data_IF_762420561599
#
_entry.id   IF_762420561599
#
_cell.length_a   1.000
_cell.length_b   1.000
_cell.length_c   1.000
_cell.angle_alpha   90.00
_cell.angle_beta   90.00
_cell.angle_gamma   90.00
#
_symmetry.space_group_name_H-M   'P 1'
#
loop_
_entity.id
_entity.type
_entity.pdbx_description
1 polymer ?
#
# COMPACT_ATOMS: atom_id res chain seq x y z
N UNK A 1 -8.31 19.63 12.00
CA UNK A 1 -8.15 18.36 13.12
C UNK A 1 -7.93 17.26 12.70
N UNK A 2 -6.36 16.46 13.34
CA UNK A 2 -6.35 14.72 13.09
C UNK A 2 -4.86 14.57 12.18
N UNK A 3 -3.82 14.78 13.02
CA UNK A 3 -2.76 13.84 12.90
C UNK A 3 -2.12 13.27 14.03
N UNK A 4 -2.75 13.01 14.72
CA UNK A 4 -2.68 12.47 16.27
C UNK A 4 -1.73 11.31 16.33
N UNK A 5 -0.84 10.42 15.43
CA UNK A 5 -0.03 9.40 15.18
C UNK A 5 0.99 9.81 14.39
N UNK A 6 1.55 10.77 14.07
CA UNK A 6 2.66 10.51 13.63
C UNK A 6 3.98 11.00 14.48
N UNK A 7 3.76 11.23 16.01
CA UNK A 7 4.04 12.00 16.93
C UNK A 7 5.15 11.42 18.33
N UNK A 8 5.49 10.08 17.77
CA UNK A 8 6.72 9.37 18.47
C UNK A 8 7.71 9.25 18.00
N UNK A 9 7.53 8.57 16.74
CA UNK A 9 8.80 8.30 15.70
C UNK A 9 9.46 9.49 14.83
N UNK A 10 9.12 10.82 15.07
CA UNK A 10 9.72 11.87 14.04
C UNK A 10 11.24 11.86 15.67
N UNK A 11 10.87 12.21 16.61
CA UNK A 11 11.89 12.03 17.85
C UNK A 11 12.99 11.05 17.82
N UNK A 12 12.67 9.83 17.68
CA UNK A 12 12.98 8.50 17.80
C UNK A 12 14.11 8.36 16.54
N UNK A 13 13.62 9.03 15.72
CA UNK A 13 14.40 8.80 14.12
C UNK A 13 15.42 10.07 14.11
N UNK A 14 15.35 11.37 14.68
CA UNK A 14 16.24 12.28 14.55
C UNK A 14 17.12 11.64 16.16
N UNK A 15 16.80 11.04 16.50
CA UNK A 15 18.33 10.22 17.57
C UNK A 15 18.92 8.96 16.94
N UNK A 16 17.86 7.96 16.37
CA UNK A 16 18.38 7.04 15.69
C UNK A 16 19.54 7.63 14.36
N UNK A 17 19.36 8.78 13.86
CA UNK A 17 20.42 9.02 12.69
C UNK A 17 21.45 10.45 13.00
N UNK A 18 21.32 10.10 14.65
CA UNK A 18 22.51 11.00 15.30
C UNK A 18 21.86 12.36 15.45
N UNK A 19 21.27 13.23 14.77
CA UNK A 19 20.64 14.25 14.60
C UNK A 19 20.67 14.78 16.30
N UNK A 20 20.09 14.56 16.75
CA UNK A 20 19.54 14.92 18.33
C UNK A 20 19.98 13.84 19.60
N UNK A 21 20.42 13.92 20.57
CA UNK A 21 20.83 13.31 21.54
C UNK A 21 19.52 12.26 22.19
N UNK A 22 19.19 11.48 22.99
CA UNK A 22 18.24 10.48 23.63
C UNK A 22 17.62 12.23 24.82
N UNK A 23 18.86 12.70 25.57
CA UNK A 23 18.78 13.51 26.87
C UNK A 23 17.77 14.80 25.96
N UNK A 24 18.30 15.61 24.73
CA UNK A 24 17.34 16.45 23.79
C UNK A 24 16.20 16.44 23.53
N UNK A 25 16.19 14.77 23.50
CA UNK A 25 14.48 14.35 22.50
C UNK A 25 13.96 14.45 24.19
N UNK A 26 14.08 13.83 25.14
CA UNK A 26 13.88 14.10 26.46
C UNK A 26 13.61 15.25 26.87
N UNK A 27 14.25 16.45 27.03
CA UNK A 27 13.95 17.63 26.77
C UNK A 27 13.16 18.24 26.40
N UNK A 28 12.67 17.72 24.96
CA UNK A 28 12.23 18.32 24.05
C UNK A 28 10.26 18.14 24.17
N UNK A 29 10.49 16.87 24.88
CA UNK A 29 9.50 15.65 25.21
C UNK A 29 9.02 16.55 26.29
N UNK A 30 9.65 16.77 27.91
CA UNK A 30 8.87 17.77 28.69
C UNK A 30 8.48 19.05 28.31
N UNK A 31 8.97 20.13 27.60
CA UNK A 31 8.79 21.21 26.79
C UNK A 31 7.43 20.99 26.24
N UNK A 32 7.37 20.07 25.42
CA UNK A 32 5.86 19.83 24.97
C UNK A 32 4.68 19.29 25.84
N UNK A 33 5.12 18.86 26.72
CA UNK A 33 4.01 18.57 28.10
C UNK A 33 3.24 19.91 28.76
N UNK A 34 4.62 21.02 28.47
CA UNK A 34 4.33 22.33 29.18
C UNK A 34 3.62 23.19 28.04
N UNK A 35 3.75 22.73 26.63
CA UNK A 35 2.73 23.22 25.49
C UNK A 35 1.98 22.86 24.78
N UNK A 36 1.14 23.67 23.77
CA UNK A 36 0.60 23.12 22.34
C UNK A 36 0.99 22.98 21.32
N UNK A 37 2.39 23.33 21.58
CA UNK A 37 2.97 23.29 20.10
C UNK A 37 3.41 21.21 19.99
N UNK A 38 4.16 21.58 18.03
CA UNK A 38 4.30 20.12 17.95
C UNK A 38 5.59 20.02 18.09
N UNK A 39 6.19 18.66 18.87
CA UNK A 39 7.56 18.49 19.17
C UNK A 39 8.43 18.59 18.02
N UNK A 40 8.27 18.73 16.80
CA UNK A 40 9.12 19.74 15.66
C UNK A 40 9.23 20.79 15.76
N UNK A 41 8.22 21.62 16.18
CA UNK A 41 8.55 23.15 16.48
C UNK A 41 9.05 23.25 17.89
N UNK A 42 9.02 22.38 18.72
CA UNK A 42 9.67 22.66 19.98
C UNK A 42 11.60 22.38 19.75
N UNK A 43 11.54 20.98 18.98
CA UNK A 43 12.90 20.56 18.68
C UNK A 43 13.65 21.85 17.94
N UNK A 44 12.54 22.92 16.81
CA UNK A 44 13.64 23.67 16.26
C UNK A 44 13.72 25.00 17.73
N UNK A 45 12.65 25.14 18.25
CA UNK A 45 12.60 26.63 19.22
C UNK A 45 14.08 26.57 20.22
N UNK A 46 14.26 25.40 20.88
CA UNK A 46 15.27 25.08 21.63
C UNK A 46 16.63 24.74 20.62
N UNK A 47 16.87 24.50 19.22
CA UNK A 47 18.13 24.84 18.50
C UNK A 47 18.59 23.76 18.11
N UNK A 48 17.87 22.46 18.48
CA UNK A 48 18.50 21.22 18.27
C UNK A 48 18.52 20.52 17.28
N UNK A 49 17.17 21.14 15.75
CA UNK A 49 17.30 20.91 15.00
C UNK A 49 17.08 22.28 13.78
N UNK A 50 17.44 22.29 12.63
CA UNK A 50 16.74 23.48 11.82
C UNK A 50 15.64 22.58 11.11
N UNK A 51 14.39 23.46 10.68
CA UNK A 51 13.37 23.40 9.97
C UNK A 51 13.68 22.41 8.67
N UNK A 52 15.05 22.70 7.91
CA UNK A 52 15.35 21.79 6.94
C UNK A 52 15.52 20.13 7.17
N UNK A 53 16.05 20.64 8.59
CA UNK A 53 16.79 18.82 9.27
C UNK A 53 15.70 18.08 9.45
N UNK A 54 14.35 18.85 9.50
CA UNK A 54 12.92 18.15 9.97
C UNK A 54 12.36 18.10 9.27
N UNK A 55 12.31 18.70 7.62
CA UNK A 55 11.50 18.20 6.90
C UNK A 55 12.85 17.40 5.72
N UNK A 56 13.77 16.77 5.39
CA UNK A 56 14.36 16.01 5.46
C UNK A 56 14.49 14.65 5.98
N UNK A 57 14.16 14.52 7.30
CA UNK A 57 14.03 13.36 8.24
C UNK A 57 12.73 12.78 7.56
N UNK A 58 11.95 13.50 7.52
CA UNK A 58 10.48 13.26 7.61
C UNK A 58 10.20 13.12 6.00
N UNK A 59 11.01 13.26 5.22
CA UNK A 59 10.72 13.04 3.53
C UNK A 59 11.50 11.45 3.67
N UNK A 60 12.13 11.41 4.38
CA UNK A 60 12.94 10.05 4.34
C UNK A 60 12.26 9.05 4.74
N UNK A 61 11.34 9.32 5.79
CA UNK A 61 10.28 8.51 6.62
C UNK A 61 9.39 8.09 5.47
N UNK A 62 8.93 8.75 4.96
CA UNK A 62 7.56 8.96 4.26
C UNK A 62 8.08 7.78 2.58
N UNK A 63 9.42 8.20 2.03
CA UNK A 63 10.19 7.52 1.35
C UNK A 63 10.42 5.95 1.63
N UNK A 64 10.65 5.48 3.11
CA UNK A 64 10.97 4.15 3.12
C UNK A 64 9.65 3.76 3.18
N UNK A 65 8.29 3.98 4.19
CA UNK A 65 6.86 3.74 4.17
C UNK A 65 6.50 3.15 2.60
N UNK A 66 6.60 4.09 1.68
CA UNK A 66 6.85 4.15 0.25
C UNK A 66 7.30 2.61 -0.19
N UNK A 67 8.59 2.39 0.04
CA UNK A 67 9.16 1.52 -0.49
C UNK A 67 8.99 0.05 0.30
N UNK A 68 8.29 0.27 1.57
CA UNK A 68 7.81 -1.09 2.10
C UNK A 68 6.48 -1.60 2.35
N UNK A 69 5.81 -0.61 1.67
CA UNK A 69 4.27 -0.90 1.46
C UNK A 69 3.90 -0.75 -0.19
N UNK A 70 3.76 0.33 -0.59
CA UNK A 70 3.27 0.95 -2.19
C UNK A 70 3.62 0.05 -3.07
N UNK A 71 5.18 0.13 -3.32
CA UNK A 71 6.41 -0.31 -3.95
C UNK A 71 5.85 -2.04 -3.92
N UNK A 72 5.82 -2.70 -3.08
CA UNK A 72 5.05 -4.34 -3.27
C UNK A 72 3.98 -4.44 -3.50
N UNK A 73 2.92 -3.50 -3.29
CA UNK A 73 1.42 -3.35 -3.83
C UNK A 73 1.86 -3.20 -5.23
N UNK A 74 2.90 -2.64 -6.20
CA UNK A 74 2.83 -2.08 -7.40
C UNK A 74 2.97 -3.54 -8.12
N UNK A 75 4.19 -4.62 -7.40
CA UNK A 75 4.90 -5.47 -8.10
C UNK A 75 3.43 -6.64 -7.78
N UNK A 76 3.08 -6.56 -6.57
CA UNK A 76 1.72 -7.59 -6.58
C UNK A 76 0.58 -7.62 -6.74
N UNK A 77 0.47 -6.42 -7.80
CA UNK A 77 -0.82 -6.05 -8.51
C UNK A 77 -0.25 -6.35 -10.31
N UNK A 78 1.13 -6.35 -10.63
CA UNK A 78 1.25 -6.85 -11.60
C UNK A 78 1.34 -8.40 -11.61
N UNK A 79 2.05 -8.65 -10.68
CA UNK A 79 1.94 -10.80 -10.26
C UNK A 79 0.47 -11.07 -10.49
N UNK A 80 -0.58 -10.48 -10.34
CA UNK A 80 -1.92 -10.49 -10.25
C UNK A 80 -2.27 -11.08 -11.55
N UNK A 81 -1.61 -9.58 -12.50
CA UNK A 81 -2.33 -9.75 -14.19
C UNK A 81 -1.44 -10.42 -14.35
N UNK A 82 0.08 -11.08 -14.12
CA UNK A 82 0.92 -12.05 -14.48
C UNK A 82 -0.16 -13.53 -14.33
N UNK A 83 -0.59 -13.63 -13.82
CA UNK A 83 -1.33 -15.25 -13.07
C UNK A 83 -2.38 -14.78 -13.61
N UNK A 84 -3.22 -13.82 -14.09
CA UNK A 84 -4.77 -13.65 -14.69
C UNK A 84 -4.26 -13.56 -16.58
N UNK A 85 -3.24 -13.37 -16.75
CA UNK A 85 -2.84 -13.89 -18.50
C UNK A 85 -2.70 -15.02 -18.50
N UNK A 86 -1.61 -15.62 -17.22
CA UNK A 86 -0.92 -17.20 -17.74
C UNK A 86 -2.32 -17.86 -17.54
N UNK A 87 -3.69 -17.79 -16.73
CA UNK A 87 -4.41 -18.37 -16.65
C UNK A 87 -5.62 -18.51 -18.03
N UNK A 88 -5.75 -17.20 -18.74
CA UNK A 88 -6.37 -16.91 -19.84
C UNK A 88 -5.53 -17.47 -20.49
N UNK A 89 -4.41 -17.78 -21.03
CA UNK A 89 -3.35 -18.47 -21.74
C UNK A 89 -3.61 -20.05 -22.01
N UNK A 90 -3.71 -20.83 -20.27
CA UNK A 90 -3.99 -22.12 -20.35
C UNK A 90 -5.71 -22.55 -20.26
N UNK A 91 -6.23 -21.52 -20.17
CA UNK A 91 -7.24 -22.32 -20.27
C UNK A 91 -8.32 -21.49 -20.85
N UNK A 92 -9.36 -21.85 -22.16
CA UNK A 92 -10.17 -21.84 -22.87
C UNK A 92 -11.21 -21.41 -22.04
N UNK A 93 -12.09 -21.52 -21.41
CA UNK A 93 -13.01 -21.19 -20.24
C UNK A 93 -12.47 -19.58 -19.62
N UNK A 94 -13.71 -19.04 -19.55
CA UNK A 94 -13.01 -17.83 -19.33
C UNK A 94 -12.30 -17.00 -19.20
N UNK A 95 -11.46 -17.34 -20.72
CA UNK A 95 -10.23 -16.41 -21.00
C UNK A 95 -10.46 -15.45 -20.98
N UNK A 96 -11.69 -14.63 -21.65
CA UNK A 96 -12.19 -13.00 -21.70
C UNK A 96 -12.01 -12.60 -20.34
N UNK A 97 -12.60 -13.18 -19.31
CA UNK A 97 -12.59 -12.91 -18.14
C UNK A 97 -11.17 -12.67 -17.35
N UNK A 98 -10.26 -13.90 -17.70
CA UNK A 98 -9.22 -12.81 -17.07
C UNK A 98 -8.73 -12.21 -17.67
N UNK A 99 -8.49 -12.35 -18.72
CA UNK A 99 -8.14 -10.82 -19.60
C UNK A 99 -8.38 -9.78 -18.55
N UNK A 100 -9.92 -9.70 -19.19
CA UNK A 100 -10.04 -8.16 -18.73
C UNK A 100 -9.80 -8.20 -16.66
N UNK A 101 -9.57 -9.18 -16.04
CA UNK A 101 -9.15 -8.89 -14.49
C UNK A 101 -7.39 -8.55 -14.99
N UNK A 102 -6.92 -8.95 -15.65
CA UNK A 102 -5.52 -8.93 -16.01
C UNK A 102 -5.19 -7.12 -16.50
N UNK A 103 -5.77 -6.79 -17.41
CA UNK A 103 -5.83 -5.57 -17.51
C UNK A 103 -6.19 -4.53 -16.72
N UNK A 104 -7.47 -4.98 -15.80
CA UNK A 104 -7.51 -4.13 -14.28
C UNK A 104 -6.80 -4.18 -13.50
N UNK A 105 -5.61 -5.02 -13.30
CA UNK A 105 -4.29 -5.48 -12.41
C UNK A 105 -3.22 -4.02 -12.61
N UNK A 106 -3.50 -4.30 -14.12
CA UNK A 106 -2.19 -3.29 -14.38
C UNK A 106 -2.14 -2.34 -14.42
N UNK A 107 -4.04 -1.36 -14.96
CA UNK A 107 -4.33 -0.28 -14.97
C UNK A 107 -4.05 0.24 -13.40
N UNK A 108 -4.79 -0.72 -12.09
CA UNK A 108 -4.09 -0.56 -10.72
C UNK A 108 -2.86 -0.36 -9.96
N UNK A 109 -1.89 -0.97 -10.82
CA UNK A 109 -0.37 -1.11 -10.44
C UNK A 109 0.01 0.34 -11.29
N UNK A 110 -0.20 0.60 -12.41
CA UNK A 110 0.46 2.43 -12.88
C UNK A 110 -0.55 3.43 -11.85
N UNK A 111 -1.76 3.07 -11.24
CA UNK A 111 -2.54 3.88 -10.75
C UNK A 111 -1.89 4.03 -9.49
N UNK A 112 -1.49 2.99 -8.99
CA UNK A 112 -0.46 3.15 -7.41
C UNK A 112 0.99 3.88 -7.84
N UNK A 113 1.18 3.12 -8.98
CA UNK A 113 3.04 4.40 -9.30
C UNK A 113 2.55 5.56 -9.50
N UNK A 114 1.21 6.08 -10.42
CA UNK A 114 1.01 7.60 -10.46
C UNK A 114 1.02 8.29 -9.05
N UNK A 115 0.38 7.16 -8.14
CA UNK A 115 -0.07 7.75 -6.86
C UNK A 115 1.38 7.82 -5.83
N UNK A 116 2.43 7.02 -6.15
CA UNK A 116 3.67 7.43 -5.43
C UNK A 116 4.20 8.70 -5.65
N UNK A 117 4.41 9.05 -7.03
CA UNK A 117 4.59 10.39 -7.78
C UNK A 117 3.82 11.29 -7.28
N UNK A 118 2.89 11.20 -7.28
CA UNK A 118 1.68 12.06 -6.45
C UNK A 118 2.27 12.66 -4.69
N UNK A 119 2.03 11.41 -4.01
CA UNK A 119 2.80 11.58 -2.55
C UNK A 119 4.47 12.44 -2.60
N UNK A 120 4.77 12.01 -3.20
CA UNK A 120 6.49 12.92 -3.74
C UNK A 120 6.38 14.53 -3.69
N UNK A 121 5.41 14.86 -4.90
CA UNK A 121 5.11 15.72 -5.05
C UNK A 121 4.48 17.05 -3.88
N UNK A 122 3.83 16.28 -3.40
CA UNK A 122 2.21 16.66 -2.38
C UNK A 122 2.40 16.09 -1.67
N UNK A 123 3.47 15.68 -1.10
CA UNK A 123 3.72 14.85 1.02
C UNK A 123 2.49 15.48 1.78
N UNK A 124 2.67 16.50 1.76
CA UNK A 124 1.39 17.18 3.16
C UNK A 124 0.24 16.82 2.82
N UNK A 125 -0.36 16.48 1.85
CA UNK A 125 -1.59 16.09 1.25
C UNK A 125 -2.17 14.28 1.62
N UNK A 126 -0.65 14.13 2.00
CA UNK A 126 -1.31 12.30 2.06
C UNK A 126 -0.46 11.85 3.36
N UNK A 127 -1.40 10.91 3.73
CA UNK A 127 -0.71 9.82 5.22
C UNK A 127 -0.55 8.58 4.61
N UNK A 128 0.79 7.75 4.24
CA UNK A 128 1.18 6.50 4.00
C UNK A 128 1.01 5.98 5.55
N UNK A 129 0.25 4.97 5.70
CA UNK A 129 0.03 4.03 6.95
C UNK A 129 0.65 2.63 6.99
N UNK A 130 1.46 2.14 7.62
CA UNK A 130 2.18 1.23 7.50
C UNK A 130 0.91 0.24 8.75
N UNK A 131 -0.06 -0.28 7.56
CA UNK A 131 -0.79 -1.77 8.19
C UNK A 131 -0.39 -3.21 7.73
N UNK A 132 0.86 -3.55 6.97
CA UNK A 132 1.01 -4.47 6.73
C UNK A 132 2.85 -4.59 7.17
N UNK A 133 2.92 -5.91 7.49
CA UNK A 133 4.50 -6.04 7.89
C UNK A 133 4.90 -6.42 6.13
N UNK A 134 6.33 -6.24 6.53
CA UNK A 134 6.98 -6.38 5.15
C UNK A 134 6.91 -8.32 4.87
N UNK A 135 6.65 -8.40 5.76
CA UNK A 135 7.14 -10.41 5.59
C UNK A 135 5.62 -10.49 5.29
N UNK A 136 4.36 -10.53 5.78
CA UNK A 136 3.30 -10.61 5.09
C UNK A 136 2.91 -10.39 3.91
N UNK A 137 3.59 -8.65 3.61
CA UNK A 137 3.38 -8.59 1.88
C UNK A 137 4.13 -9.47 1.04
N UNK A 138 5.70 -10.15 1.58
CA UNK A 138 6.61 -11.03 1.00
C UNK A 138 5.81 -12.01 0.72
N UNK A 139 5.17 -12.90 1.36
CA UNK A 139 4.39 -14.14 1.83
C UNK A 139 3.41 -14.41 0.51
N UNK A 140 2.44 -12.99 0.90
CA UNK A 140 1.81 -13.12 -0.21
C UNK A 140 2.35 -12.78 -1.87
N UNK A 141 3.05 -11.95 -1.94
CA UNK A 141 3.69 -12.34 -3.81
C UNK A 141 4.56 -13.43 -3.41
N UNK A 142 5.17 -14.16 -3.05
CA UNK A 142 5.19 -15.70 -3.16
C UNK A 142 4.54 -16.60 -3.22
N UNK A 143 3.05 -16.62 -2.88
CA UNK A 143 1.68 -17.16 -3.05
C UNK A 143 1.41 -16.98 -4.60
N UNK A 144 1.38 -16.16 -5.01
CA UNK A 144 0.91 -15.63 -6.41
C UNK A 144 2.06 -15.75 -7.46
N UNK A 145 3.09 -15.96 -7.01
CA UNK A 145 4.30 -16.28 -8.29
C UNK A 145 4.40 -17.54 -8.50
N UNK A 146 3.69 -18.69 -6.72
CA UNK A 146 3.59 -20.35 -6.85
C UNK A 146 2.41 -20.35 -7.49
N UNK A 147 1.56 -19.17 -7.38
CA UNK A 147 0.41 -19.84 -8.26
C UNK A 147 0.35 -19.95 -9.53
N UNK A 148 1.36 -18.93 -10.39
CA UNK A 148 1.67 -18.70 -11.85
C UNK A 148 2.52 -19.56 -12.07
N UNK A 149 3.03 -19.99 -11.43
CA UNK A 149 4.14 -21.87 -12.28
C UNK A 149 3.18 -22.55 -12.10
N UNK A 150 2.66 -23.07 -11.28
CA UNK A 150 1.61 -23.73 -10.99
C UNK A 150 0.45 -24.06 -11.95
N UNK A 151 0.13 -22.57 -12.85
CA UNK A 151 -0.37 -22.57 -14.10
C UNK A 151 -0.29 -22.90 -15.33
N UNK A 152 0.81 -22.40 -15.14
CA UNK A 152 1.77 -23.04 -16.58
C UNK A 152 2.74 -24.17 -16.68
N UNK A 153 2.33 -24.63 -15.64
CA UNK A 153 2.90 -26.38 -15.58
C UNK A 153 1.44 -27.29 -15.49
N UNK A 154 0.97 -26.67 -15.31
CA UNK A 154 -0.79 -27.68 -15.68
C UNK A 154 -1.21 -28.60 -14.58
N UNK A 155 -0.45 -27.69 -13.44
CA UNK A 155 -0.39 -28.81 -11.86
C UNK A 155 -1.86 -27.71 -11.41
N UNK A 156 -2.45 -26.30 -11.39
CA UNK A 156 -3.59 -25.90 -11.61
C UNK A 156 -4.74 -25.99 -12.62
N UNK A 157 -6.16 -26.61 -12.14
CA UNK A 157 -7.09 -26.89 -12.50
C UNK A 157 -7.59 -25.49 -13.03
N UNK A 158 -8.62 -25.14 -13.89
CA UNK A 158 -9.84 -23.40 -14.19
C UNK A 158 -10.46 -23.18 -13.30
N UNK A 159 -11.07 -24.39 -12.43
CA UNK A 159 -11.89 -24.08 -11.38
C UNK A 159 -10.90 -23.61 -10.08
N UNK A 160 -9.91 -24.43 -9.58
CA UNK A 160 -8.77 -23.87 -8.80
C UNK A 160 -7.93 -22.65 -8.63
N UNK A 161 -7.91 -22.28 -9.74
CA UNK A 161 -7.56 -20.81 -10.34
C UNK A 161 -8.42 -19.52 -9.93
N UNK A 162 -10.01 -19.57 -10.29
CA UNK A 162 -10.74 -19.04 -9.90
C UNK A 162 -10.94 -19.06 -8.60
N UNK A 163 -10.95 -20.20 -7.55
CA UNK A 163 -10.59 -19.94 -6.32
C UNK A 163 -9.71 -19.16 -5.17
N UNK A 164 -8.84 -19.54 -6.43
CA UNK A 164 -7.60 -18.52 -5.78
C UNK A 164 -7.47 -17.52 -6.06
N UNK A 165 -7.98 -16.61 -7.22
CA UNK A 165 -8.29 -15.74 -7.30
C UNK A 165 -9.48 -15.20 -6.81
N UNK A 166 -9.84 -15.60 -6.21
CA UNK A 166 -11.18 -15.12 -5.74
C UNK A 166 -10.91 -14.98 -3.76
N UNK A 167 -9.71 -15.43 -3.59
CA UNK A 167 -9.05 -16.02 -2.03
C UNK A 167 -8.37 -14.71 -1.98
N UNK A 168 -7.07 -14.79 -2.85
CA UNK A 168 -6.34 -12.78 -3.64
C UNK A 168 -7.50 -11.78 -3.42
N UNK A 169 -8.09 -12.00 -4.14
CA UNK A 169 -9.05 -10.54 -3.97
C UNK A 169 -9.96 -10.44 -2.85
N UNK A 170 -10.05 -11.01 -2.08
CA UNK A 170 -10.90 -11.50 -0.84
C UNK A 170 -9.34 -11.07 0.48
N UNK A 171 -7.95 -11.04 0.22
CA UNK A 171 -7.31 -10.92 1.25
C UNK A 171 -7.45 -9.52 2.00
N UNK A 172 -6.67 -9.10 3.08
CA UNK A 172 -6.53 -8.52 3.61
C UNK A 172 -5.99 -7.44 3.08
N UNK A 173 -4.46 -8.14 2.14
CA UNK A 173 -3.71 -6.96 1.05
C UNK A 173 -4.69 -6.19 -0.08
N UNK A 174 -5.77 -6.74 -0.58
CA UNK A 174 -6.13 -6.00 -1.54
C UNK A 174 -7.52 -5.32 -0.67
N UNK A 175 -8.56 -5.79 0.33
CA UNK A 175 -9.54 -5.65 1.08
C UNK A 175 -8.83 -3.95 1.47
N UNK A 176 -7.83 -3.83 2.44
CA UNK A 176 -7.23 -2.66 3.31
C UNK A 176 -6.68 -2.04 2.03
N UNK A 177 -6.13 -1.84 1.04
CA UNK A 177 -5.40 -1.38 0.35
C UNK A 177 -5.73 0.38 0.22
N UNK A 178 -6.93 0.10 0.49
CA UNK A 178 -7.75 2.10 0.99
C UNK A 178 -6.80 2.48 2.36
N UNK A 179 -6.37 1.82 2.92
CA UNK A 179 -6.07 2.14 4.37
C UNK A 179 -4.89 2.54 4.18
N UNK A 180 -4.06 1.82 3.32
CA UNK A 180 -2.86 2.26 3.21
C UNK A 180 -2.13 3.69 3.26
N UNK A 181 -3.25 4.36 2.73
CA UNK A 181 -3.10 5.17 1.88
C UNK A 181 -4.71 6.34 2.19
N UNK A 182 -4.51 7.66 3.20
CA UNK A 182 -4.99 8.10 3.46
C UNK A 182 -4.72 10.11 2.88
N UNK A 183 -5.68 10.78 3.03
CA UNK A 183 -5.65 11.85 2.54
C UNK A 183 -7.01 13.00 3.01
N UNK A 184 -6.52 14.22 2.86
CA UNK A 184 -8.08 15.23 3.03
C UNK A 184 -8.18 15.75 1.91
N UNK A 185 -7.51 15.70 0.85
CA UNK A 185 -8.22 16.66 0.05
C UNK A 185 -8.85 15.64 -0.99
N UNK A 186 -10.14 16.68 -1.29
CA UNK A 186 -11.28 16.12 -2.12
C UNK A 186 -11.25 15.11 -3.16
N UNK A 187 -10.47 15.90 -4.39
CA UNK A 187 -10.29 15.38 -5.33
C UNK A 187 -9.47 13.46 -4.85
N UNK A 188 -8.59 13.60 -4.42
CA UNK A 188 -8.57 12.14 -4.17
C UNK A 188 -8.78 11.41 -4.03
N UNK A 189 -9.73 11.83 -2.91
CA UNK A 189 -10.99 10.83 -1.95
C UNK A 189 -11.68 10.86 -2.84
N UNK A 190 -11.90 11.49 -3.98
CA UNK A 190 -13.07 10.63 -5.06
C UNK A 190 -12.41 10.08 -5.92
N UNK A 191 -11.35 9.95 -6.30
CA UNK A 191 -10.32 9.34 -6.63
C UNK A 191 -10.44 7.49 -6.03
N UNK A 192 -10.08 7.49 -4.71
CA UNK A 192 -9.90 6.45 -4.15
C UNK A 192 -11.17 5.81 -4.16
N UNK A 193 -12.61 6.30 -3.89
CA UNK A 193 -13.77 5.59 -4.10
C UNK A 193 -13.86 5.43 -5.19
N UNK A 194 -13.73 5.55 -5.94
CA UNK A 194 -13.55 4.99 -7.74
C UNK A 194 -13.23 3.40 -7.42
N UNK A 195 -11.53 3.47 -6.93
CA UNK A 195 -11.03 2.28 -7.08
C UNK A 195 -11.83 1.27 -5.71
N UNK A 196 -11.92 1.79 -4.96
CA UNK A 196 -13.23 0.80 -4.22
C UNK A 196 -14.38 0.18 -5.10
N UNK A 197 -15.01 1.04 -5.90
CA UNK A 197 -15.95 0.65 -6.98
C UNK A 197 -15.45 -0.42 -7.65
N UNK A 198 -14.44 -0.27 -8.11
CA UNK A 198 -13.82 -1.37 -9.16
C UNK A 198 -13.61 -2.40 -8.52
N UNK A 199 -12.96 -2.23 -7.13
CA UNK A 199 -12.46 -3.91 -6.40
C UNK A 199 -13.85 -4.79 -6.17
N UNK A 200 -14.67 -4.02 -5.86
CA UNK A 200 -16.46 -4.73 -6.09
C UNK A 200 -16.60 -5.73 -6.82
N UNK A 201 -16.12 -4.97 -8.18
CA UNK A 201 -16.59 -5.92 -9.52
C UNK A 201 -15.67 -6.91 -9.36
N UNK A 202 -14.36 -6.36 -9.41
CA UNK A 202 -13.60 -7.54 -9.91
C UNK A 202 -14.22 -8.81 -9.12
N UNK A 203 -14.93 -8.53 -8.00
CA UNK A 203 -15.26 -9.57 -6.59
C UNK A 203 -16.74 -10.33 -7.62
N UNK A 204 -17.17 -9.87 -7.93
CA UNK A 204 -18.57 -10.06 -8.19
C UNK A 204 -18.35 -10.82 -9.57
N UNK A 205 -17.05 -10.52 -10.66
CA UNK A 205 -16.78 -11.15 -11.80
C UNK A 205 -16.43 -12.60 -11.58
N UNK A 206 -15.58 -12.65 -10.71
CA UNK A 206 -14.87 -14.11 -10.15
C UNK A 206 -15.94 -14.68 -9.61
N UNK A 207 -16.74 -14.40 -8.44
CA UNK A 207 -18.12 -14.96 -8.30
C UNK A 207 -19.03 -15.46 -9.13
N UNK A 208 -19.26 -14.69 -9.94
CA UNK A 208 -20.48 -14.81 -11.11
C UNK A 208 -19.77 -16.55 -11.80
N UNK A 209 -18.63 -16.01 -12.37
CA UNK A 209 -17.52 -17.53 -12.98
C UNK A 209 -17.26 -18.46 -12.01
N UNK A 210 -17.11 -18.21 -10.53
CA UNK A 210 -17.29 -19.69 -10.08
C UNK A 210 -18.71 -19.94 -9.36
N UNK A 211 -19.93 -19.62 -10.10
CA UNK A 211 -21.33 -20.05 -9.56
C UNK A 211 -21.69 -20.56 -10.94
N UNK A 212 -21.56 -20.11 -11.99
CA UNK A 212 -21.46 -20.85 -13.36
C UNK A 212 -20.80 -22.35 -13.43
N UNK A 213 -19.31 -22.56 -12.76
CA UNK A 213 -18.99 -24.38 -12.71
C UNK A 213 -19.97 -24.91 -12.58
N UNK A 214 -20.98 -24.66 -11.41
CA UNK A 214 -22.11 -25.71 -10.45
C UNK A 214 -23.15 -25.91 -11.44
N UNK A 215 -23.12 -25.19 -12.42
CA UNK A 215 -24.66 -25.26 -13.97
C UNK A 215 -23.76 -26.31 -14.91
#
# INVERSE_FOLDING_TARGET
MMQQNRRGQLGEILVRNGVISPEQLEHAIKAKMASNKRLGDILVELGYVTPEQIIQHVYAQLAERIQKVLVPMVSFKEKMADFYMASADSFTEHARIWRLLAAAARAQAEDIRSLIKAIYLQPDLFTVNMIFTTESVDTILHGVLNTIERVKSGSLTHNQSLYLARDVENSMLVSRLPDVLTTNDAEWRKRFMQQKQELFHHRKVIADAIAGLKK
#
